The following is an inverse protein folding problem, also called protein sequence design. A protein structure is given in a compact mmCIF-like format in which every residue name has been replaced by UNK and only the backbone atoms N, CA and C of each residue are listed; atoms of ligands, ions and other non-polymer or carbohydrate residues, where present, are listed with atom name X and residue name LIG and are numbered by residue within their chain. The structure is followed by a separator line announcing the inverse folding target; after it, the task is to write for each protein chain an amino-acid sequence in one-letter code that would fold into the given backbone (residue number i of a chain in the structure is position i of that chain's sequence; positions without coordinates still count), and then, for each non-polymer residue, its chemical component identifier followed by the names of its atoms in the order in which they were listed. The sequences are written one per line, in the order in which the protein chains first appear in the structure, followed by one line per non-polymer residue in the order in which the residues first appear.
data_IF_458525066820
#
_entry.id   IF_458525066820
#
_cell.length_a   1.000
_cell.length_b   1.000
_cell.length_c   1.000
_cell.angle_alpha   90.00
_cell.angle_beta   90.00
_cell.angle_gamma   90.00
#
_symmetry.space_group_name_H-M   'P 1'
#
loop_
_entity.id
_entity.type
_entity.pdbx_description
1 polymer ?
#
# COMPACT_ATOMS: atom_id res chain seq x y z
N UNK A 1 3.50 0.01 13.53
CA UNK A 1 3.25 0.00 12.22
C UNK A 1 3.25 1.06 11.07
N UNK A 2 3.75 0.91 9.89
CA UNK A 2 3.96 1.71 9.13
C UNK A 2 3.07 2.45 8.35
N UNK A 3 2.64 4.25 8.32
CA UNK A 3 1.66 4.29 7.72
C UNK A 3 1.86 3.90 5.89
N UNK A 4 1.15 3.89 4.85
CA UNK A 4 1.31 3.18 3.31
C UNK A 4 1.48 4.62 3.30
N UNK A 5 2.95 4.47 2.10
CA UNK A 5 3.72 5.93 1.72
C UNK A 5 2.47 6.00 0.70
N UNK A 6 1.91 6.78 0.74
CA UNK A 6 1.28 7.33 -0.65
C UNK A 6 2.12 8.11 -1.12
N UNK A 7 1.80 7.58 -2.99
CA UNK A 7 2.87 8.72 -3.85
C UNK A 7 2.07 9.98 -4.17
N UNK A 8 2.87 10.92 -4.37
CA UNK A 8 2.31 12.53 -4.03
C UNK A 8 1.85 12.63 -5.60
N UNK A 9 2.16 11.94 -6.39
CA UNK A 9 1.09 12.22 -8.19
C UNK A 9 -0.14 11.50 -7.87
N UNK A 10 -0.35 10.32 -6.86
CA UNK A 10 -1.71 10.60 -7.03
C UNK A 10 -2.94 11.37 -6.16
N UNK A 11 -2.33 11.74 -5.28
CA UNK A 11 -3.28 13.32 -4.40
C UNK A 11 -3.04 14.47 -5.60
N UNK A 12 -2.09 14.62 -5.93
CA UNK A 12 -2.30 15.82 -7.00
C UNK A 12 -2.71 15.52 -8.17
N UNK A 13 -3.41 13.90 -8.88
CA UNK A 13 -3.81 13.92 -10.11
C UNK A 13 -5.89 14.34 -9.59
N UNK A 14 -5.61 13.65 -7.67
CA UNK A 14 -6.97 13.92 -7.67
C UNK A 14 -7.45 15.28 -7.67
N UNK A 15 -6.63 16.05 -7.00
CA UNK A 15 -6.75 17.64 -6.94
C UNK A 15 -6.71 18.50 -8.68
N UNK A 16 -6.23 17.81 -9.35
CA UNK A 16 -6.39 18.33 -10.26
C UNK A 16 -7.81 18.19 -11.39
N UNK A 17 -8.12 16.39 -11.02
CA UNK A 17 -9.72 16.52 -11.06
C UNK A 17 -10.59 17.67 -10.81
N UNK A 18 -10.36 17.44 -8.96
CA UNK A 18 -10.77 18.82 -8.21
C UNK A 18 -11.13 19.98 -9.01
N UNK A 19 -10.14 20.79 -9.13
CA UNK A 19 -10.02 22.31 -9.88
C UNK A 19 -10.53 22.02 -11.46
N UNK A 20 -10.11 20.92 -12.12
CA UNK A 20 -11.30 20.95 -13.29
C UNK A 20 -12.65 21.03 -12.73
N UNK A 21 -13.10 20.12 -12.35
CA UNK A 21 -14.43 20.03 -11.81
C UNK A 21 -15.10 21.49 -11.48
N UNK A 22 -14.68 22.12 -10.36
CA UNK A 22 -14.69 23.58 -9.61
C UNK A 22 -14.79 24.46 -10.75
N UNK A 23 -13.80 24.38 -11.58
CA UNK A 23 -13.71 25.62 -12.67
C UNK A 23 -14.84 25.27 -13.57
N UNK A 24 -15.63 23.81 -14.63
CA UNK A 24 -16.60 23.73 -14.60
C UNK A 24 -17.76 24.35 -14.03
N UNK A 25 -17.84 23.42 -12.96
CA UNK A 25 -18.95 23.95 -11.80
C UNK A 25 -19.39 25.65 -12.63
N UNK A 26 -18.16 26.34 -11.88
CA UNK A 26 -18.53 27.36 -11.64
C UNK A 26 -18.62 28.11 -13.26
N UNK A 27 -18.23 27.48 -14.44
CA UNK A 27 -18.55 28.44 -15.88
C UNK A 27 -19.79 28.11 -16.16
N UNK A 28 -20.29 26.41 -15.74
CA UNK A 28 -21.82 26.15 -16.18
C UNK A 28 -22.61 26.76 -15.08
N UNK A 29 -22.52 26.98 -14.49
CA UNK A 29 -23.28 28.11 -13.02
C UNK A 29 -23.74 29.40 -13.83
N UNK A 30 -22.56 30.16 -13.75
CA UNK A 30 -22.06 31.31 -14.24
C UNK A 30 -22.57 31.67 -15.62
N UNK A 31 -22.52 30.97 -16.56
CA UNK A 31 -22.77 31.16 -17.74
C UNK A 31 -23.80 30.26 -18.70
N UNK A 32 -24.20 29.43 -18.29
CA UNK A 32 -25.33 28.55 -18.57
C UNK A 32 -26.37 28.32 -17.52
N UNK A 33 -26.16 28.77 -15.95
CA UNK A 33 -27.37 29.06 -15.62
C UNK A 33 -28.11 30.77 -15.73
N UNK A 34 -26.98 31.19 -15.57
CA UNK A 34 -27.21 32.77 -15.73
C UNK A 34 -27.47 33.09 -13.66
N UNK A 35 -27.06 32.38 -13.20
CA UNK A 35 -26.56 32.74 -12.26
C UNK A 35 -26.10 33.93 -10.91
N UNK A 36 -26.20 34.74 -10.22
CA UNK A 36 -24.94 35.61 -9.60
C UNK A 36 -24.04 34.69 -8.78
N UNK A 37 -22.59 34.73 -9.38
CA UNK A 37 -22.03 34.34 -8.62
C UNK A 37 -21.07 35.22 -8.04
N UNK A 38 -20.45 35.15 -6.97
CA UNK A 38 -19.18 36.03 -6.19
C UNK A 38 -17.98 35.49 -7.11
N UNK A 39 -17.67 36.20 -8.59
CA UNK A 39 -17.15 35.27 -9.20
C UNK A 39 -15.34 35.64 -8.70
N UNK A 40 -14.83 36.69 -8.55
CA UNK A 40 -13.47 37.08 -7.91
C UNK A 40 -13.01 35.95 -6.50
N UNK A 41 -13.50 36.25 -5.65
CA UNK A 41 -12.93 35.67 -4.36
C UNK A 41 -13.50 33.70 -4.93
N UNK A 42 -14.38 33.46 -5.61
CA UNK A 42 -14.55 31.77 -6.05
C UNK A 42 -13.29 31.31 -6.69
N UNK A 43 -12.95 32.52 -8.17
CA UNK A 43 -12.19 31.86 -8.59
C UNK A 43 -10.69 32.35 -8.05
N UNK A 44 -10.39 33.02 -7.23
CA UNK A 44 -8.80 33.12 -6.48
C UNK A 44 -8.91 31.87 -5.39
N UNK A 45 -10.11 31.46 -4.77
CA UNK A 45 -9.62 30.05 -3.56
C UNK A 45 -9.45 28.85 -4.94
N UNK A 46 -10.37 29.01 -5.99
CA UNK A 46 -9.69 27.79 -6.92
C UNK A 46 -8.06 27.96 -7.42
N UNK A 47 -8.07 29.02 -7.65
CA UNK A 47 -6.68 29.58 -7.98
C UNK A 47 -5.49 29.05 -7.20
N UNK A 48 -5.86 29.56 -5.82
CA UNK A 48 -5.07 29.38 -4.73
C UNK A 48 -4.84 27.72 -4.67
N UNK A 49 -5.53 26.58 -4.86
CA UNK A 49 -5.67 25.26 -4.89
C UNK A 49 -4.90 25.09 -5.79
N UNK A 50 -5.15 25.54 -7.43
CA UNK A 50 -4.32 25.36 -8.49
C UNK A 50 -2.94 25.58 -8.08
N UNK A 51 -2.74 26.57 -8.12
CA UNK A 51 -1.05 27.06 -7.43
C UNK A 51 -0.47 26.54 -6.83
N UNK A 52 -1.10 26.34 -5.69
CA UNK A 52 -0.36 25.14 -4.67
C UNK A 52 0.21 23.43 -5.05
N UNK A 53 -0.72 23.19 -5.99
CA UNK A 53 -0.85 21.82 -6.68
C UNK A 53 0.35 21.87 -7.84
N UNK A 54 0.72 22.87 -8.53
CA UNK A 54 1.93 23.08 -8.98
C UNK A 54 2.67 23.18 -8.72
N UNK A 55 3.22 24.23 -7.92
CA UNK A 55 4.29 24.41 -7.10
C UNK A 55 5.04 22.81 -6.20
N UNK A 56 3.89 21.83 -5.52
CA UNK A 56 4.08 20.91 -5.13
C UNK A 56 4.46 20.12 -6.44
N UNK A 57 3.85 19.87 -7.40
CA UNK A 57 4.63 19.20 -8.63
C UNK A 57 5.95 19.73 -9.53
N UNK A 58 6.18 20.87 -9.36
CA UNK A 58 7.79 21.03 -9.57
C UNK A 58 8.54 21.03 -8.51
N UNK A 59 7.88 20.98 -7.09
CA UNK A 59 8.92 20.92 -6.26
C UNK A 59 9.51 19.47 -5.88
N UNK A 60 8.43 18.89 -6.07
CA UNK A 60 9.06 17.13 -5.79
C UNK A 60 8.86 16.48 -6.65
N UNK A 61 10.24 15.60 -7.03
CA UNK A 61 9.76 14.33 -7.71
C UNK A 61 8.25 13.28 -7.95
N UNK A 62 7.85 13.27 -9.12
CA UNK A 62 6.58 12.14 -8.98
C UNK A 62 6.86 10.88 -8.28
N UNK A 63 8.14 10.39 -7.97
CA UNK A 63 8.26 8.88 -7.00
C UNK A 63 8.27 9.48 -5.53
N UNK A 64 8.16 10.72 -5.10
CA UNK A 64 8.29 11.16 -3.48
C UNK A 64 6.78 10.71 -2.91
N UNK A 65 7.31 9.79 -1.65
CA UNK A 65 6.55 9.13 -0.96
C UNK A 65 6.37 9.91 0.19
N UNK A 66 5.02 10.31 0.24
CA UNK A 66 4.18 11.24 1.77
C UNK A 66 4.46 10.66 2.88
N UNK A 67 4.98 11.09 3.69
CA UNK A 67 4.96 10.82 5.10
C UNK A 67 3.38 11.05 5.82
N UNK A 68 2.93 10.13 6.61
CA UNK A 68 1.63 10.49 7.36
C UNK A 68 1.84 11.81 7.30
N UNK A 69 2.33 12.59 7.91
CA UNK A 69 2.20 14.36 8.70
C UNK A 69 1.91 14.80 7.33
N UNK A 70 2.75 14.84 6.20
CA UNK A 70 2.47 15.36 4.85
C UNK A 70 1.56 15.23 4.49
N UNK A 71 0.79 13.95 4.41
CA UNK A 71 -0.54 13.70 3.87
C UNK A 71 -1.71 14.09 4.22
N UNK A 72 -1.51 14.36 6.17
CA UNK A 72 -2.45 14.66 6.71
C UNK A 72 -2.47 16.53 6.30
N UNK A 73 -1.62 16.70 6.49
CA UNK A 73 -1.61 18.36 6.45
C UNK A 73 -2.52 18.81 4.66
N UNK A 74 -2.04 17.78 3.26
CA UNK A 74 -2.32 17.95 2.59
C UNK A 74 -4.10 18.00 2.57
N UNK A 75 -4.41 16.63 2.95
CA UNK A 75 -6.11 16.13 3.13
C UNK A 75 -6.26 17.50 3.89
N UNK A 76 -5.78 17.84 5.15
CA UNK A 76 -6.50 19.04 5.77
C UNK A 76 -6.50 20.46 5.12
N UNK A 77 -5.59 20.55 4.21
CA UNK A 77 -5.83 21.30 3.55
C UNK A 77 -7.19 21.68 2.08
N UNK A 78 -7.31 20.36 1.55
CA UNK A 78 -8.36 20.29 0.83
C UNK A 78 -9.56 20.44 1.67
N UNK A 79 -9.60 19.85 3.09
CA UNK A 79 -10.88 20.14 3.60
C UNK A 79 -11.15 21.64 4.26
N UNK A 80 -10.63 22.27 3.81
CA UNK A 80 -10.67 23.85 4.52
C UNK A 80 -10.90 24.42 2.99
N UNK A 81 -10.41 24.36 1.89
CA UNK A 81 -10.01 24.44 0.66
C UNK A 81 -11.50 24.85 0.43
N UNK A 82 -12.12 23.53 0.43
CA UNK A 82 -13.76 23.41 0.15
C UNK A 82 -14.70 23.73 0.63
N UNK A 83 -14.21 24.23 1.98
CA UNK A 83 -15.23 24.88 3.49
C UNK A 83 -15.34 25.92 2.66
N UNK A 84 -13.95 26.88 2.36
CA UNK A 84 -13.83 28.31 2.10
C UNK A 84 -14.93 27.99 0.78
N UNK A 85 -14.79 27.33 -0.61
CA UNK A 85 -15.78 27.87 -1.60
C UNK A 85 -17.37 27.39 -1.16
N UNK A 86 -17.55 26.40 -0.61
CA UNK A 86 -18.89 26.18 -0.22
C UNK A 86 -19.45 27.31 0.90
N UNK A 87 -18.97 28.26 1.90
CA UNK A 87 -18.98 29.34 2.47
C UNK A 87 -19.31 30.40 1.23
N UNK A 88 -18.82 30.60 0.59
CA UNK A 88 -19.11 31.29 -0.36
C UNK A 88 -20.24 31.20 -1.84
N UNK A 89 -20.56 29.62 -1.32
CA UNK A 89 -21.57 29.67 -2.60
C UNK A 89 -22.85 28.49 -1.79
N UNK A 90 -22.93 29.02 -0.66
CA UNK A 90 -24.68 28.92 -0.03
C UNK A 90 -24.01 27.52 1.10
N UNK A 91 -23.35 27.02 1.69
CA UNK A 91 -22.72 26.22 2.78
C UNK A 91 -23.22 25.05 2.43
N UNK A 92 -24.14 24.51 3.34
CA UNK A 92 -24.99 23.62 3.14
C UNK A 92 -26.05 22.89 1.87
N UNK A 93 -25.84 24.48 2.04
CA UNK A 93 -27.23 24.14 0.80
C UNK A 93 -26.90 23.79 -0.80
N UNK A 94 -25.33 24.06 -0.58
CA UNK A 94 -24.91 23.97 -2.08
C UNK A 94 -24.85 22.31 -1.97
N UNK A 95 -24.90 21.86 -3.50
CA UNK A 95 -24.95 20.09 -3.45
C UNK A 95 -23.81 19.92 -3.64
N UNK A 96 -22.65 20.47 -3.45
CA UNK A 96 -21.19 20.04 -3.26
C UNK A 96 -20.82 19.86 -1.95
N UNK A 97 -21.71 20.15 -0.63
CA UNK A 97 -21.43 19.52 0.44
C UNK A 97 -21.02 18.36 0.30
N UNK A 98 -21.69 17.39 0.31
CA UNK A 98 -21.22 15.88 -0.43
C UNK A 98 -19.99 15.64 -0.27
N UNK A 99 -19.23 16.56 -0.89
CA UNK A 99 -17.72 16.20 -1.63
C UNK A 99 -16.93 15.79 0.00
N UNK A 100 -17.63 16.57 0.87
CA UNK A 100 -16.50 16.91 2.34
C UNK A 100 -16.31 14.92 2.56
N UNK A 101 -16.96 13.86 2.27
CA UNK A 101 -17.43 12.88 2.19
C UNK A 101 -15.91 12.04 1.82
N UNK A 102 -15.40 12.46 0.40
CA UNK A 102 -14.33 12.21 -0.24
C UNK A 102 -12.77 12.24 0.60
N UNK A 103 -12.16 13.48 1.09
CA UNK A 103 -11.34 13.63 1.40
C UNK A 103 -10.99 12.95 3.18
N UNK A 104 -12.21 12.35 3.30
CA UNK A 104 -12.14 11.97 4.90
C UNK A 104 -12.54 10.71 4.17
N UNK A 105 -12.91 9.84 3.94
CA UNK A 105 -12.70 8.53 3.25
C UNK A 105 -11.67 8.22 2.32
N UNK A 106 -11.00 8.60 1.47
CA UNK A 106 -9.56 8.61 0.82
C UNK A 106 -8.49 8.55 2.49
N UNK A 107 -8.69 9.29 3.37
CA UNK A 107 -7.89 9.01 4.56
C UNK A 107 -8.17 8.37 5.31
N UNK A 108 -9.25 7.43 5.67
CA UNK A 108 -9.64 6.28 5.90
C UNK A 108 -9.03 4.93 5.59
N UNK A 109 -8.87 4.85 4.04
CA UNK A 109 -8.37 4.19 3.65
C UNK A 109 -6.75 3.90 3.50
N UNK A 110 -6.12 5.21 3.53
CA UNK A 110 -4.41 5.35 3.44
C UNK A 110 -3.95 5.73 5.16
N UNK A 111 -4.29 7.21 5.94
CA UNK A 111 -4.01 7.07 6.59
C UNK A 111 -4.52 6.28 8.60
N UNK A 112 -3.73 6.87 9.14
CA UNK A 112 -3.50 5.70 10.52
C UNK A 112 -5.08 6.37 10.70
N UNK A 113 -6.07 5.49 12.07
CA UNK A 113 -7.26 5.98 12.50
C UNK A 113 -7.27 6.81 13.20
N UNK A 114 -5.98 7.09 13.51
CA UNK A 114 -5.84 8.49 14.58
C UNK A 114 -5.51 9.89 13.57
N UNK A 115 -5.15 10.25 12.43
CA UNK A 115 -5.25 10.67 11.27
C UNK A 115 -6.48 10.98 10.63
N UNK A 116 -7.33 9.95 10.57
CA UNK A 116 -8.42 10.00 10.16
C UNK A 116 -9.86 10.52 11.03
N UNK A 117 -9.81 10.38 12.63
CA UNK A 117 -10.56 10.83 13.16
C UNK A 117 -9.91 12.52 13.42
N UNK A 118 -8.85 12.63 13.66
CA UNK A 118 -8.45 14.12 13.39
C UNK A 118 -9.06 15.04 12.11
N UNK A 119 -8.98 14.62 10.77
CA UNK A 119 -9.49 15.07 9.52
C UNK A 119 -11.02 14.67 9.60
N UNK A 120 -11.76 14.22 9.92
CA UNK A 120 -13.20 13.46 10.03
C UNK A 120 -13.98 14.94 10.93
N UNK A 121 -12.96 15.35 12.25
CA UNK A 121 -13.11 16.18 13.43
C UNK A 121 -13.40 17.32 12.74
N UNK A 122 -12.15 17.64 11.66
CA UNK A 122 -12.24 18.95 10.85
C UNK A 122 -13.06 19.14 10.31
N UNK A 123 -13.45 17.88 9.28
CA UNK A 123 -14.58 18.13 8.41
C UNK A 123 -16.11 18.23 9.08
N UNK A 124 -16.67 17.43 10.37
CA UNK A 124 -17.66 17.65 10.91
C UNK A 124 -17.51 19.35 11.47
N UNK A 125 -16.43 19.76 12.07
CA UNK A 125 -16.26 20.96 12.24
C UNK A 125 -16.32 22.87 11.58
N UNK A 126 -16.10 21.70 9.85
CA UNK A 126 -16.45 22.71 8.25
C UNK A 126 -17.68 22.51 8.13
N UNK A 127 -18.68 21.46 8.16
CA UNK A 127 -19.71 21.14 8.37
C UNK A 127 -20.43 21.63 9.27
N UNK A 128 -20.32 22.19 10.17
CA UNK A 128 -21.12 22.55 11.68
C UNK A 128 -21.41 23.69 10.81
N UNK A 129 -19.93 24.60 11.07
CA UNK A 129 -19.79 26.07 11.12
C UNK A 129 -20.25 26.37 9.64
N UNK A 130 -20.22 25.88 8.34
CA UNK A 130 -20.84 25.54 7.24
C UNK A 130 -22.86 25.75 7.11
N UNK A 131 -23.21 25.27 8.28
CA UNK A 131 -24.99 25.41 8.42
C UNK A 131 -25.15 26.36 9.45
N UNK A 132 -24.72 26.92 9.74
CA UNK A 132 -24.75 28.34 10.13
C UNK A 132 -24.24 29.85 9.93
N UNK A 133 -23.04 29.69 9.36
CA UNK A 133 -22.35 30.62 8.84
C UNK A 133 -21.95 30.40 7.67
N UNK A 134 -22.38 30.67 6.47
CA UNK A 134 -22.05 30.71 4.83
C UNK A 134 -22.64 32.22 4.47
N UNK A 135 -22.47 32.75 2.77
CA UNK A 135 -22.84 33.67 2.11
C UNK A 135 -24.20 33.23 1.42
N UNK A 136 -25.53 33.89 1.44
CA UNK A 136 -25.89 33.77 0.49
C UNK A 136 -26.02 32.42 -1.07
N UNK A 137 -27.12 31.43 -1.30
CA UNK A 137 -26.57 30.32 -1.82
C UNK A 137 -27.23 31.59 -3.26
N UNK A 138 -25.81 31.66 -4.29
CA UNK A 138 -26.44 32.31 -5.47
C UNK A 138 -26.94 31.79 -6.10
N UNK A 139 -28.06 32.45 -6.48
CA UNK A 139 -29.85 31.94 -7.64
C UNK A 139 -29.68 33.07 -8.83
N UNK A 140 -30.81 33.27 -9.12
CA UNK A 140 -31.04 33.68 -10.29
C UNK A 140 -30.93 35.08 -9.62
N UNK A 141 -30.57 36.43 -10.87
CA UNK A 141 -30.76 37.58 -10.47
C UNK A 141 -32.70 38.14 -9.66
N UNK A 142 -32.56 38.64 -9.11
CA UNK A 142 -33.83 39.00 -8.58
C UNK A 142 -34.96 38.20 -7.58
N UNK A 143 -34.07 36.65 -7.52
CA UNK A 143 -34.82 35.70 -6.76
C UNK A 143 -34.20 35.54 -5.37
N UNK A 144 -34.32 34.82 -4.31
CA UNK A 144 -33.54 34.64 -3.20
C UNK A 144 -34.22 32.60 -2.99
N UNK A 145 -33.27 31.75 -2.87
CA UNK A 145 -33.32 30.56 -2.45
C UNK A 145 -33.54 30.27 -0.46
N UNK A 146 -34.45 30.54 -0.18
CA UNK A 146 -34.37 30.49 1.39
C UNK A 146 -34.42 28.79 1.36
N UNK A 147 -33.65 28.11 2.30
CA UNK A 147 -34.52 26.45 2.68
C UNK A 147 -34.88 26.47 3.92
N UNK A 148 -35.93 25.96 4.37
CA UNK A 148 -36.15 25.86 5.85
C UNK A 148 -35.36 24.77 6.35
N UNK A 149 -34.84 25.82 7.46
CA UNK A 149 -33.75 25.54 8.37
C UNK A 149 -33.63 23.67 8.95
N UNK A 150 -35.32 23.08 8.66
CA UNK A 150 -35.39 21.92 9.30
C UNK A 150 -34.24 20.71 7.99
N UNK A 151 -34.76 21.23 6.74
CA UNK A 151 -33.83 20.76 5.61
C UNK A 151 -32.69 20.99 5.71
N UNK A 152 -31.96 21.85 6.18
CA UNK A 152 -30.50 22.19 6.01
C UNK A 152 -29.91 21.33 7.24
N UNK A 153 -30.85 21.21 8.25
CA UNK A 153 -30.69 20.36 9.32
C UNK A 153 -30.50 19.22 9.17
N UNK A 154 -31.37 18.63 8.25
CA UNK A 154 -31.81 17.36 7.56
C UNK A 154 -30.01 16.93 6.58
N UNK A 155 -29.91 17.53 5.92
CA UNK A 155 -28.49 17.61 5.20
C UNK A 155 -27.36 17.64 6.08
N UNK A 156 -26.93 18.42 6.55
CA UNK A 156 -26.13 18.73 8.18
C UNK A 156 -26.11 17.29 8.81
N UNK A 157 -26.92 16.58 9.53
CA UNK A 157 -26.85 15.41 9.69
C UNK A 157 -26.74 14.30 8.83
N UNK A 158 -27.26 14.02 7.48
CA UNK A 158 -27.04 13.52 6.71
C UNK A 158 -25.38 13.20 5.90
N UNK A 159 -24.82 14.39 5.87
CA UNK A 159 -23.45 14.88 5.70
C UNK A 159 -22.75 13.93 6.99
N UNK A 160 -22.72 14.39 8.08
CA UNK A 160 -22.34 14.05 9.45
C UNK A 160 -22.49 12.71 9.46
N UNK A 161 -23.52 11.91 9.60
CA UNK A 161 -23.89 10.49 9.23
C UNK A 161 -23.14 10.06 8.29
N UNK A 162 -22.73 10.45 7.18
CA UNK A 162 -22.00 9.95 5.83
C UNK A 162 -20.47 9.93 6.44
N UNK A 163 -20.09 10.99 6.98
CA UNK A 163 -18.55 11.02 7.37
C UNK A 163 -18.19 9.87 8.65
N UNK A 164 -18.85 9.66 9.51
CA UNK A 164 -19.13 8.51 10.41
C UNK A 164 -18.94 7.55 9.38
N UNK A 165 -20.01 7.33 9.13
CA UNK A 165 -20.43 6.06 8.22
C UNK A 165 -19.65 5.63 7.13
N UNK A 166 -19.01 6.49 6.39
CA UNK A 166 -18.55 5.92 5.28
C UNK A 166 -16.85 5.70 5.39
N UNK A 167 -16.08 6.59 6.81
CA UNK A 167 -14.94 6.74 7.21
C UNK A 167 -14.42 5.12 7.61
N UNK A 168 -15.63 4.57 8.40
CA UNK A 168 -15.97 3.65 9.48
C UNK A 168 -15.77 2.23 8.44
N UNK A 169 -16.41 2.72 7.57
CA UNK A 169 -16.91 1.35 6.31
C UNK A 169 -15.26 1.14 5.48
N UNK A 170 -14.93 2.76 5.46
CA UNK A 170 -13.59 2.36 4.48
C UNK A 170 -12.06 2.42 4.73
N UNK A 171 -12.09 2.28 5.91
CA UNK A 171 -11.42 2.00 7.53
C UNK A 171 -11.18 0.59 7.41
N UNK A 172 -12.50 -0.15 7.88
CA UNK A 172 -12.79 -1.70 7.94
C UNK A 172 -11.82 -2.56 6.54
N UNK A 173 -12.52 -1.53 5.26
CA UNK A 173 -12.38 -2.95 4.09
C UNK A 173 -11.15 -2.36 3.82
N UNK A 174 -10.29 -1.18 3.95
CA UNK A 174 -9.07 -1.02 4.11
C UNK A 174 -8.13 -2.03 4.99
N UNK A 175 -8.62 -1.96 6.50
CA UNK A 175 -7.62 -2.80 7.21
C UNK A 175 -7.63 -4.48 6.98
N UNK A 176 -8.96 -4.85 6.36
CA UNK A 176 -9.16 -6.36 5.88
C UNK A 176 -8.18 -6.61 4.48
N UNK A 177 -8.44 -5.64 4.02
CA UNK A 177 -7.50 -5.53 2.51
C UNK A 177 -5.91 -6.04 2.78
N UNK A 178 -5.77 -5.04 3.99
CA UNK A 178 -4.27 -4.88 4.25
C UNK A 178 -4.18 -6.21 4.83
N UNK A 179 -4.41 -6.83 6.03
CA UNK A 179 -4.56 -8.01 6.84
C UNK A 179 -4.07 -9.48 5.28
N UNK A 180 -5.47 -9.55 4.36
CA UNK A 180 -4.99 -10.47 3.31
C UNK A 180 -3.71 -10.04 2.36
N UNK A 181 -3.50 -8.99 2.21
CA UNK A 181 -2.02 -8.92 1.80
C UNK A 181 -0.82 -9.62 2.54
N UNK A 182 -0.99 -8.89 3.82
CA UNK A 182 0.15 -9.68 4.73
C UNK A 182 -0.35 -11.00 4.53
N UNK A 183 -1.23 -11.67 4.98
CA UNK A 183 -0.92 -13.19 4.73
C UNK A 183 -0.59 -13.68 3.70
N UNK A 184 -1.02 -13.04 2.53
CA UNK A 184 -0.56 -13.61 0.92
C UNK A 184 1.10 -13.33 0.98
N UNK A 185 1.58 -12.22 1.54
CA UNK A 185 3.10 -12.24 1.54
C UNK A 185 3.77 -13.71 2.31
N UNK A 186 3.34 -13.77 3.31
CA UNK A 186 3.18 -14.61 4.50
C UNK A 186 3.65 -15.98 3.62
N UNK A 187 2.10 -16.38 3.05
CA UNK A 187 2.36 -17.62 2.59
C UNK A 187 3.25 -17.92 1.04
N UNK A 188 3.30 -16.53 0.47
CA UNK A 188 4.32 -17.03 -0.75
C UNK A 188 5.50 -16.89 -0.08
N UNK A 189 6.20 -16.22 0.91
CA UNK A 189 7.51 -16.49 0.99
C UNK A 189 7.44 -17.62 1.97
N UNK A 190 6.61 -19.12 2.64
CA UNK A 190 6.71 -20.10 3.25
C UNK A 190 6.99 -20.81 1.76
N UNK A 191 6.00 -20.65 0.70
CA UNK A 191 5.84 -21.69 -0.54
C UNK A 191 7.08 -21.30 -0.61
N UNK A 192 8.27 -20.02 -1.10
CA UNK A 192 9.24 -20.03 -2.19
C UNK A 192 10.58 -20.66 -1.28
N UNK A 193 10.48 -20.81 0.31
CA UNK A 193 11.18 -21.30 1.09
C UNK A 193 11.20 -22.88 0.71
N UNK A 194 9.98 -23.45 0.52
CA UNK A 194 9.36 -24.95 0.29
C UNK A 194 10.04 -25.25 -0.87
N UNK A 195 9.92 -24.16 -1.76
CA UNK A 195 10.27 -24.75 -3.02
C UNK A 195 11.69 -24.69 -3.50
N UNK A 196 12.36 -23.74 -2.73
CA UNK A 196 13.87 -23.67 -2.66
C UNK A 196 14.53 -25.19 -2.08
N UNK A 197 14.41 -25.48 -0.62
CA UNK A 197 14.19 -27.04 -0.24
C UNK A 197 14.29 -28.24 -1.35
N UNK A 198 12.78 -28.52 -1.93
CA UNK A 198 12.46 -29.09 -2.81
C UNK A 198 13.78 -29.25 -4.11
N UNK A 199 13.90 -28.50 -4.95
CA UNK A 199 15.14 -28.06 -5.56
C UNK A 199 16.22 -28.44 -5.12
N UNK A 200 16.88 -28.21 -3.72
CA UNK A 200 17.97 -28.56 -3.59
C UNK A 200 17.93 -29.78 -3.31
N UNK A 201 17.02 -30.50 -2.66
CA UNK A 201 16.71 -31.98 -2.38
C UNK A 201 16.84 -32.60 -3.63
N UNK A 202 16.23 -32.36 -4.81
CA UNK A 202 16.23 -33.00 -6.13
C UNK A 202 17.41 -32.62 -6.80
N UNK A 203 18.33 -31.64 -6.98
CA UNK A 203 19.67 -31.60 -7.27
C UNK A 203 20.26 -32.40 -6.57
N UNK A 204 20.71 -32.52 -4.75
CA UNK A 204 21.56 -33.83 -4.23
C UNK A 204 20.90 -35.09 -4.76
N UNK A 205 19.53 -35.83 -4.78
CA UNK A 205 19.50 -36.42 -5.46
C UNK A 205 19.73 -37.16 -6.04
N UNK A 206 19.67 -36.19 -7.37
CA UNK A 206 20.72 -36.29 -9.13
C UNK A 206 21.77 -36.73 -9.02
N UNK A 207 22.71 -35.60 -8.27
CA UNK A 207 23.98 -35.70 -7.86
C UNK A 207 24.25 -37.45 -7.28
N UNK A 208 24.01 -37.44 -6.29
CA UNK A 208 24.11 -39.16 -5.38
C UNK A 208 23.80 -40.27 -6.58
N UNK A 209 22.72 -40.18 -7.46
CA UNK A 209 22.48 -41.06 -8.66
C UNK A 209 23.54 -40.74 -9.98
N UNK A 210 24.01 -39.68 -10.05
CA UNK A 210 24.87 -39.88 -11.27
C UNK A 210 26.10 -40.09 -10.87
N UNK A 211 26.86 -39.51 -9.71
CA UNK A 211 28.14 -39.89 -9.37
C UNK A 211 28.51 -40.79 -8.04
N UNK A 212 27.15 -41.71 -7.76
CA UNK A 212 27.09 -43.00 -7.12
C UNK A 212 27.60 -43.62 -8.22
N UNK A 213 27.65 -44.41 -8.89
CA UNK A 213 27.86 -45.29 -10.17
C UNK A 213 29.32 -45.07 -10.68
N UNK A 214 29.61 -44.36 -11.17
CA UNK A 214 31.67 -43.62 -10.97
C UNK A 214 32.19 -44.06 -9.83
N UNK A 215 31.89 -43.82 -8.46
CA UNK A 215 32.71 -43.83 -7.14
C UNK A 215 31.83 -45.70 -6.58
N UNK A 216 31.15 -46.10 -7.17
CA UNK A 216 30.93 -47.06 -7.45
C UNK A 216 31.35 -48.55 -8.07
N UNK A 217 32.20 -47.80 -9.26
CA UNK A 217 33.15 -48.69 -9.87
C UNK A 217 34.21 -48.20 -9.57
N UNK A 218 34.99 -46.99 -8.97
CA UNK A 218 36.38 -46.72 -8.46
C UNK A 218 36.38 -47.74 -7.40
N UNK A 219 35.67 -47.62 -6.27
CA UNK A 219 36.05 -48.62 -5.35
C UNK A 219 35.85 -50.13 -5.79
N UNK A 220 35.51 -50.75 -6.55
CA UNK A 220 35.54 -52.07 -7.40
C UNK A 220 36.62 -52.36 -8.16
N UNK A 221 37.62 -51.28 -8.94
CA UNK A 221 38.64 -51.35 -9.46
C UNK A 221 39.80 -51.29 -8.31
N UNK A 222 39.43 -50.84 -7.29
CA UNK A 222 40.53 -50.20 -6.32
C UNK A 222 40.39 -51.55 -5.79
N UNK A 223 39.47 -52.42 -5.39
CA UNK A 223 39.50 -53.58 -4.65
C UNK A 223 40.01 -54.87 -5.07
N UNK A 224 39.91 -54.81 -6.48
CA UNK A 224 40.33 -55.85 -7.64
C UNK A 224 42.00 -55.73 -7.72
N UNK A 225 42.52 -54.21 -7.62
CA UNK A 225 44.00 -53.81 -7.69
C UNK A 225 44.70 -54.44 -6.10
N UNK A 226 44.14 -54.09 -5.18
CA UNK A 226 43.91 -54.50 -4.14
C UNK A 226 44.14 -55.96 -3.76
N UNK A 227 43.51 -57.13 -4.36
CA UNK A 227 43.77 -58.21 -4.52
C UNK A 227 45.06 -58.81 -5.22
N UNK A 228 45.46 -58.11 -6.18
CA UNK A 228 46.30 -58.32 -7.41
C UNK A 228 47.79 -57.84 -6.44
N UNK A 229 47.58 -56.78 -5.60
CA UNK A 229 49.08 -56.53 -5.11
C UNK A 229 49.64 -57.60 -4.16
N UNK A 230 51.12 -56.96 -3.76
CA UNK A 230 51.67 -57.92 -2.80
C UNK A 230 51.10 -58.03 -1.87
N UNK A 231 50.76 -58.65 -0.37
CA UNK A 231 50.97 -59.24 0.44
C UNK A 231 50.86 -57.63 1.63
N UNK A 232 51.78 -57.40 1.90
CA UNK A 232 52.74 -56.25 2.40
C UNK A 232 53.18 -54.92 1.49
N UNK A 233 52.76 -53.70 1.75
CA UNK A 233 53.43 -52.62 0.77
C UNK A 233 53.02 -51.66 0.48
N UNK A 234 53.34 -50.03 -0.13
CA UNK A 234 52.82 -49.19 -0.12
C UNK A 234 51.48 -48.98 -1.05
N UNK A 235 51.86 -49.56 -2.12
CA UNK A 235 51.13 -49.68 -2.85
C UNK A 235 49.28 -50.67 -2.34
N UNK A 236 49.41 -51.20 -1.59
CA UNK A 236 48.21 -51.54 -0.86
C UNK A 236 47.57 -50.81 0.06
N UNK A 237 48.44 -50.21 0.85
CA UNK A 237 48.19 -48.77 1.23
C UNK A 237 47.36 -47.71 0.49
N UNK A 238 47.98 -47.46 -0.55
CA UNK A 238 47.21 -46.36 -1.19
C UNK A 238 45.67 -46.61 -2.10
N UNK A 239 45.90 -48.20 -2.11
CA UNK A 239 44.79 -48.84 -3.27
C UNK A 239 43.29 -48.93 -1.59
N UNK A 240 43.91 -49.41 -0.60
CA UNK A 240 43.11 -49.65 0.49
C UNK A 240 42.45 -48.06 0.77
N UNK A 241 43.28 -46.88 1.09
CA UNK A 241 42.79 -45.65 1.29
C UNK A 241 41.52 -44.91 0.25
N UNK A 242 41.89 -45.29 -1.37
CA UNK A 242 41.33 -44.99 -2.36
C UNK A 242 39.83 -45.80 -2.28
N UNK A 243 39.84 -46.96 -2.13
CA UNK A 243 38.65 -47.40 -1.83
C UNK A 243 37.80 -46.91 -0.92
N UNK A 244 38.31 -46.45 0.47
CA UNK A 244 37.80 -45.77 1.85
C UNK A 244 37.21 -44.54 1.35
N UNK A 245 37.74 -43.64 0.45
CA UNK A 245 37.52 -42.37 0.10
C UNK A 245 36.19 -42.46 -0.62
N UNK A 246 36.31 -43.80 -1.58
CA UNK A 246 35.41 -43.49 -2.74
C UNK A 246 33.69 -44.18 -2.33
N UNK A 247 33.90 -44.87 -1.01
CA UNK A 247 33.07 -45.57 0.03
C UNK A 247 32.61 -44.18 0.81
N UNK A 248 33.51 -43.29 1.04
CA UNK A 248 33.25 -41.81 2.11
C UNK A 248 32.84 -40.74 1.65
N UNK A 249 32.77 -40.57 -0.12
CA UNK A 249 32.29 -39.45 -0.79
C UNK A 249 30.46 -40.12 -1.16
N UNK A 250 30.51 -41.69 -1.58
CA UNK A 250 29.33 -42.52 -1.30
C UNK A 250 28.41 -42.41 -0.08
N UNK A 251 28.99 -42.30 1.11
CA UNK A 251 28.39 -42.00 2.05
C UNK A 251 27.66 -40.59 2.39
N UNK A 252 28.51 -39.75 2.44
CA UNK A 252 28.07 -38.34 2.00
C UNK A 252 27.00 -38.03 1.33
N UNK A 253 27.10 -38.38 0.12
CA UNK A 253 26.47 -37.83 -1.33
C UNK A 253 25.08 -38.72 -0.54
N UNK A 254 24.49 -40.04 -0.18
CA UNK A 254 23.83 -40.59 0.13
C UNK A 254 23.23 -39.89 1.60
N UNK A 255 23.75 -39.60 2.42
CA UNK A 255 23.72 -38.64 3.76
C UNK A 255 22.62 -37.38 3.09
N UNK A 256 23.19 -36.40 1.91
CA UNK A 256 22.96 -35.16 1.54
C UNK A 256 21.54 -35.48 0.36
N UNK A 257 21.18 -36.82 -0.15
CA UNK A 257 19.98 -37.22 -0.53
C UNK A 257 18.86 -37.79 0.25
N UNK A 258 19.41 -37.88 1.77
CA UNK A 258 18.33 -38.55 2.65
C UNK A 258 17.48 -37.45 3.76
N UNK A 259 18.43 -36.19 3.82
CA UNK A 259 18.31 -35.22 5.15
C UNK A 259 18.19 -33.78 4.01
N UNK A 260 17.40 -33.55 3.80
CA UNK A 260 16.71 -32.05 2.95
C UNK A 260 15.76 -31.91 4.04
N UNK A 261 16.58 -31.15 5.22
CA UNK A 261 15.70 -30.14 6.05
C UNK A 261 16.94 -30.20 7.73
N UNK A 262 17.48 -31.10 7.99
CA UNK A 262 18.27 -31.10 9.19
C UNK A 262 19.39 -29.94 9.44
N UNK A 263 19.29 -28.79 9.19
CA UNK A 263 20.43 -27.23 9.51
C UNK A 263 19.74 -27.10 10.85
N UNK A 264 19.26 -28.02 11.43
CA UNK A 264 19.00 -27.04 13.38
C UNK A 264 20.52 -26.98 13.85
N UNK A 265 20.70 -25.62 14.16
CA UNK A 265 22.71 -25.30 14.83
C UNK A 265 22.02 -26.39 15.98
N UNK A 266 22.94 -26.77 16.18
CA UNK A 266 23.66 -27.23 17.22
C UNK A 266 24.61 -26.25 18.13
N UNK A 267 24.40 -25.66 19.28
CA UNK A 267 25.30 -24.86 19.74
C UNK A 267 25.08 -23.75 20.12
N UNK A 268 24.65 -22.94 20.81
CA UNK A 268 25.01 -21.88 21.59
C UNK A 268 24.30 -21.96 23.12
N UNK A 269 24.39 -23.21 24.06
CA UNK A 269 24.39 -22.61 25.64
C UNK A 269 25.67 -23.59 26.28
N UNK A 270 26.83 -22.75 26.35
CA UNK A 270 27.74 -22.86 27.24
C UNK A 270 28.16 -21.12 27.95
#
# INVERSE_FOLDING_TARGET
MAPLRIRLRTLVNLRWLAVAGQVAAVIFVYFGLGFTLPLYPVLAAIAASGWLNVVLTFRYPASKRLTGREARIYLGYDLLQLAVLLFLTGGLQNPFALLFLAPVTISATILSLGATVQLGGLAFICVTLLAFWHEPLPWRVGETLNMPALYTGGIWAAISLGLVFLSAYAWRVAAETRRMSDALAATQMSLARQQQFSALGALAAAAAHELGSPLGTISVVARELEHSAAASGPMREDLTLLREQAERCREILARLSHRPGSAEHPDMLA
#
